data_IF_048651809646
#
_entry.id   IF_048651809646
#
_cell.length_a   1.000
_cell.length_b   1.000
_cell.length_c   1.000
_cell.angle_alpha   90.00
_cell.angle_beta   90.00
_cell.angle_gamma   90.00
#
_symmetry.space_group_name_H-M   'P 1'
#
loop_
_entity.id
_entity.type
_entity.pdbx_description
1 polymer ?
#
# COMPACT_ATOMS: atom_id res chain seq x y z
N UNK A 1 -32.25 3.74 0.49
CA UNK A 1 -31.96 4.06 -0.92
C UNK A 1 -31.08 2.54 -0.71
N UNK A 2 -30.79 1.72 -1.50
CA UNK A 2 -29.97 0.23 -1.99
C UNK A 2 -28.79 0.62 -1.75
N UNK A 3 -27.95 -0.58 -1.36
CA UNK A 3 -26.34 0.19 -1.16
C UNK A 3 -25.52 0.34 -2.47
N UNK A 4 -26.16 -0.11 -3.59
CA UNK A 4 -25.20 -0.60 -4.87
C UNK A 4 -25.90 0.76 -5.44
N UNK A 5 -26.65 1.68 -4.90
CA UNK A 5 -27.46 3.08 -5.67
C UNK A 5 -26.40 4.15 -4.55
N UNK A 6 -26.03 3.89 -3.79
CA UNK A 6 -25.16 4.78 -3.06
C UNK A 6 -24.13 4.82 -3.14
N UNK A 7 -23.41 3.64 -3.43
CA UNK A 7 -22.09 3.30 -3.71
C UNK A 7 -22.05 3.44 -5.51
N UNK A 8 -22.85 3.58 -6.26
CA UNK A 8 -22.79 4.10 -7.67
C UNK A 8 -23.13 5.27 -7.82
N UNK A 9 -23.64 6.42 -6.98
CA UNK A 9 -23.87 7.51 -6.54
C UNK A 9 -22.40 8.66 -6.22
N UNK A 10 -21.79 7.60 -5.37
CA UNK A 10 -20.94 7.77 -4.92
C UNK A 10 -19.39 7.91 -6.14
N UNK A 11 -19.89 6.88 -6.62
CA UNK A 11 -18.51 6.75 -7.86
C UNK A 11 -18.85 7.66 -8.76
N UNK A 12 -20.14 8.01 -9.17
CA UNK A 12 -20.34 8.81 -10.52
C UNK A 12 -20.11 10.47 -9.91
N UNK A 13 -19.97 10.90 -9.01
CA UNK A 13 -19.70 11.89 -7.91
C UNK A 13 -18.35 11.69 -7.92
N UNK A 14 -17.70 11.04 -7.33
CA UNK A 14 -16.39 10.74 -7.43
C UNK A 14 -15.67 11.45 -8.60
N UNK A 15 -15.89 10.52 -9.67
CA UNK A 15 -15.60 10.72 -11.42
C UNK A 15 -15.54 11.87 -12.38
N UNK A 16 -16.55 12.55 -11.52
CA UNK A 16 -17.53 13.90 -12.04
C UNK A 16 -16.42 15.05 -11.41
N UNK A 17 -16.37 15.02 -10.00
CA UNK A 17 -15.14 15.59 -9.43
C UNK A 17 -13.75 15.92 -9.61
N UNK A 18 -13.38 14.53 -10.02
CA UNK A 18 -11.97 14.53 -10.60
C UNK A 18 -11.53 14.94 -11.91
N UNK A 19 -13.11 14.79 -12.70
CA UNK A 19 -13.41 15.65 -14.75
C UNK A 19 -13.22 16.87 -14.27
N UNK A 20 -14.02 17.65 -13.25
CA UNK A 20 -13.98 18.91 -12.83
C UNK A 20 -12.79 19.99 -12.43
N UNK A 21 -12.20 19.14 -11.52
CA UNK A 21 -10.49 19.39 -11.29
C UNK A 21 -9.44 19.78 -12.38
N UNK A 22 -9.83 18.53 -13.14
CA UNK A 22 -8.59 18.33 -14.58
C UNK A 22 -9.46 19.84 -14.91
N UNK A 23 -10.47 19.58 -15.46
CA UNK A 23 -10.59 21.21 -16.34
C UNK A 23 -10.21 22.57 -15.50
N UNK A 24 -10.83 22.41 -14.21
CA UNK A 24 -10.16 23.52 -13.23
C UNK A 24 -8.25 23.73 -13.55
N UNK A 25 -7.77 22.50 -13.50
CA UNK A 25 -6.06 22.33 -14.17
C UNK A 25 -5.85 22.58 -15.13
N UNK A 26 -6.67 22.56 -16.44
CA UNK A 26 -6.34 22.90 -18.17
C UNK A 26 -6.85 23.94 -18.08
N UNK A 27 -8.30 24.64 -17.45
CA UNK A 27 -8.72 26.03 -18.18
C UNK A 27 -8.46 27.05 -17.32
N UNK A 28 -8.25 26.58 -16.17
CA UNK A 28 -8.04 27.60 -14.75
C UNK A 28 -6.36 27.64 -14.10
N UNK A 29 -5.15 27.08 -15.00
CA UNK A 29 -3.82 26.84 -14.17
C UNK A 29 -4.14 26.66 -12.89
N UNK A 30 -5.02 25.78 -12.36
CA UNK A 30 -5.46 25.24 -11.13
C UNK A 30 -4.25 25.02 -10.12
N UNK A 31 -3.10 25.29 -9.29
CA UNK A 31 -1.67 24.62 -8.80
C UNK A 31 -1.67 23.06 -8.19
N UNK A 32 -1.08 22.25 -8.60
CA UNK A 32 -0.76 21.10 -7.90
C UNK A 32 -1.31 21.50 -6.38
N UNK A 33 -0.80 21.77 -5.97
CA UNK A 33 -1.01 21.79 -4.32
C UNK A 33 -2.83 22.43 -3.73
N UNK A 34 -3.41 23.08 -4.59
CA UNK A 34 -4.60 23.00 -4.37
C UNK A 34 -5.77 21.84 -4.81
N UNK A 35 -5.00 21.33 -6.09
CA UNK A 35 -5.60 19.50 -6.31
C UNK A 35 -5.53 18.77 -5.02
N UNK A 36 -4.19 18.75 -4.29
CA UNK A 36 -3.92 17.81 -3.40
C UNK A 36 -4.66 18.04 -1.89
N UNK A 37 -4.98 19.66 -2.06
CA UNK A 37 -5.57 19.70 -0.31
C UNK A 37 -7.52 19.72 -1.29
N UNK A 38 -8.09 19.86 -2.13
CA UNK A 38 -9.37 19.32 -2.76
C UNK A 38 -9.46 17.81 -2.22
N UNK A 39 -9.05 17.21 -2.61
CA UNK A 39 -8.81 15.60 -2.58
C UNK A 39 -8.69 14.79 -1.12
N UNK A 40 -7.72 15.63 -0.56
CA UNK A 40 -7.43 15.37 1.09
C UNK A 40 -9.21 15.80 1.70
N UNK A 41 -9.54 16.77 1.52
CA UNK A 41 -10.55 17.76 2.27
C UNK A 41 -11.99 16.96 1.77
N UNK A 42 -11.61 16.46 0.38
CA UNK A 42 -13.02 16.09 -0.02
C UNK A 42 -12.93 14.07 0.82
N UNK A 43 -12.16 13.68 0.53
CA UNK A 43 -11.50 12.07 1.22
C UNK A 43 -12.03 12.13 2.58
N UNK A 44 -11.60 13.28 3.16
CA UNK A 44 -11.52 13.19 4.35
C UNK A 44 -13.29 13.23 5.27
N UNK A 45 -13.53 14.51 4.42
CA UNK A 45 -15.40 14.60 4.54
C UNK A 45 -15.85 13.45 4.47
N UNK A 46 -15.94 13.07 3.58
CA UNK A 46 -16.89 11.93 2.97
C UNK A 46 -17.07 10.47 3.80
N UNK A 47 -15.50 10.32 4.63
CA UNK A 47 -15.16 9.42 5.52
C UNK A 47 -15.53 9.74 7.17
N UNK A 48 -15.75 11.11 7.21
CA UNK A 48 -16.44 11.50 8.55
C UNK A 48 -18.09 11.58 8.28
N UNK A 49 -18.64 11.69 7.19
CA UNK A 49 -19.70 11.72 7.01
C UNK A 49 -20.27 10.32 6.94
N UNK A 50 -19.37 9.61 6.38
CA UNK A 50 -20.09 7.99 6.96
C UNK A 50 -19.98 7.46 8.54
N UNK A 51 -18.89 7.70 8.62
CA UNK A 51 -18.99 7.92 10.31
C UNK A 51 -19.78 8.39 11.20
N UNK A 52 -20.26 9.18 11.09
CA UNK A 52 -21.10 10.04 11.57
C UNK A 52 -23.10 9.16 11.23
N UNK A 53 -23.25 8.80 10.26
CA UNK A 53 -24.41 8.31 9.62
C UNK A 53 -23.87 6.78 10.02
N UNK A 54 -23.18 6.32 10.09
CA UNK A 54 -23.32 4.85 10.74
C UNK A 54 -22.84 4.51 12.57
N UNK A 55 -23.14 5.51 13.03
CA UNK A 55 -23.05 6.13 14.41
C UNK A 55 -23.54 5.13 14.89
N UNK A 56 -22.71 3.98 15.90
CA UNK A 56 -23.77 3.00 16.52
C UNK A 56 -22.94 2.71 17.91
N UNK A 57 -24.25 2.50 19.16
CA UNK A 57 -23.90 1.79 19.96
C UNK A 57 -23.77 0.39 20.54
N UNK A 58 -24.75 0.03 19.35
CA UNK A 58 -25.25 -1.75 19.80
C UNK A 58 -23.43 -2.17 19.42
N UNK A 59 -23.22 -2.79 20.64
CA UNK A 59 -22.05 -3.84 20.39
C UNK A 59 -21.74 -5.11 19.09
N UNK A 60 -23.19 -5.35 18.92
CA UNK A 60 -22.95 -6.65 17.71
C UNK A 60 -22.70 -5.85 16.39
N UNK A 61 -23.04 -4.20 16.70
CA UNK A 61 -22.93 -3.15 15.42
C UNK A 61 -22.03 -2.57 15.60
N UNK A 62 -21.33 -2.32 16.54
CA UNK A 62 -19.95 -1.81 16.90
C UNK A 62 -18.49 -3.06 16.81
N UNK A 63 -18.78 -3.84 16.81
CA UNK A 63 -17.57 -5.13 16.98
C UNK A 63 -17.60 -6.00 16.08
N UNK A 64 -18.67 -6.42 15.18
CA UNK A 64 -19.07 -7.15 13.93
C UNK A 64 -20.18 -6.75 12.95
N UNK A 65 -20.20 -5.35 13.29
CA UNK A 65 -21.16 -4.46 11.91
C UNK A 65 -22.46 -5.26 11.54
N UNK A 66 -23.21 -6.24 12.78
CA UNK A 66 -24.18 -7.11 13.13
C UNK A 66 -24.45 -8.36 12.17
N UNK A 67 -22.96 -8.63 11.46
CA UNK A 67 -22.78 -9.79 11.21
C UNK A 67 -23.80 -9.34 9.75
N UNK A 68 -23.95 -8.06 8.83
CA UNK A 68 -24.60 -8.47 7.86
C UNK A 68 -24.08 -7.75 6.44
N UNK A 69 -22.94 -7.42 6.44
CA UNK A 69 -22.16 -6.88 5.51
C UNK A 69 -22.35 -7.89 4.14
N UNK A 70 -22.54 -7.75 3.08
CA UNK A 70 -22.80 -8.42 1.95
C UNK A 70 -21.13 -8.62 1.32
N UNK A 71 -20.99 -10.18 0.85
CA UNK A 71 -19.58 -11.04 0.43
C UNK A 71 -18.90 -9.90 -0.68
N UNK A 72 -19.78 -8.83 -1.69
CA UNK A 72 -19.05 -8.21 -2.94
C UNK A 72 -17.88 -6.84 -1.87
N UNK A 73 -18.85 -6.20 -1.08
CA UNK A 73 -18.71 -4.84 -0.23
C UNK A 73 -17.39 -5.14 0.96
N UNK A 74 -18.16 -6.55 1.78
CA UNK A 74 -16.61 -7.20 2.52
C UNK A 74 -15.20 -7.46 2.02
N UNK A 75 -15.55 -7.80 0.74
CA UNK A 75 -14.51 -8.13 -0.45
C UNK A 75 -13.55 -6.88 -0.65
N UNK A 76 -14.68 -5.75 -1.00
CA UNK A 76 -13.72 -4.41 -1.51
C UNK A 76 -13.40 -3.50 -0.05
N UNK A 77 -13.77 -3.75 0.66
CA UNK A 77 -13.30 -3.55 2.00
C UNK A 77 -11.90 -3.92 2.32
N UNK A 78 -11.80 -5.68 2.51
CA UNK A 78 -10.51 -6.18 2.62
C UNK A 78 -9.72 -5.80 1.48
N UNK A 79 -9.96 -5.54 -0.08
CA UNK A 79 -9.08 -5.09 -0.80
C UNK A 79 -8.51 -3.44 -0.94
N UNK A 80 -9.61 -2.96 -0.13
CA UNK A 80 -8.61 -1.70 0.14
C UNK A 80 -7.87 -1.59 1.64
N UNK A 81 -8.39 -2.76 2.55
CA UNK A 81 -6.71 -3.01 3.81
C UNK A 81 -6.01 -3.54 3.20
N UNK A 82 -5.98 -4.57 1.99
CA UNK A 82 -4.51 -5.02 1.27
C UNK A 82 -4.29 -3.53 0.54
N UNK A 83 -4.96 -2.54 0.38
CA UNK A 83 -3.74 -1.61 -0.57
C UNK A 83 -3.59 -0.39 0.19
N UNK A 84 -2.80 -0.51 1.38
CA UNK A 84 -2.02 0.15 2.10
C UNK A 84 -1.06 0.70 1.95
N UNK A 85 -0.94 1.59 2.89
CA UNK A 85 0.96 3.13 2.79
C UNK A 85 1.63 1.91 2.61
N UNK A 86 1.82 0.73 3.62
CA UNK A 86 2.72 -0.48 3.48
C UNK A 86 2.95 -1.38 2.18
N UNK A 87 1.44 -1.79 1.34
CA UNK A 87 1.46 -2.22 -0.34
C UNK A 87 1.88 -1.63 -0.82
N UNK A 88 1.29 -0.35 -0.97
CA UNK A 88 1.62 0.69 -1.94
C UNK A 88 2.58 1.04 -2.39
N UNK A 89 3.70 2.11 -0.98
CA UNK A 89 4.40 2.70 -0.77
C UNK A 89 5.81 1.63 -0.93
N UNK A 90 5.81 0.59 -0.07
CA UNK A 90 6.93 -0.48 0.07
C UNK A 90 6.98 -1.15 -1.28
N UNK A 91 5.94 -1.63 -2.08
CA UNK A 91 6.01 -2.60 -3.21
C UNK A 91 6.64 -1.98 -3.84
N UNK A 92 6.08 -0.81 -4.00
CA UNK A 92 7.17 0.55 -5.71
C UNK A 92 8.76 0.28 -5.26
N UNK A 93 9.06 0.50 -3.86
CA UNK A 93 10.34 0.61 -3.25
C UNK A 93 11.46 -0.78 -3.45
N UNK A 94 10.65 -1.52 -3.25
CA UNK A 94 10.80 -2.98 -2.83
C UNK A 94 11.19 -3.39 -4.40
N UNK A 95 10.20 -3.24 -4.88
CA UNK A 95 10.44 -4.12 -6.61
C UNK A 95 11.55 -3.27 -7.35
N UNK A 96 11.19 -2.04 -7.15
CA UNK A 96 12.14 -0.96 -7.61
C UNK A 96 14.26 -1.49 -6.84
N UNK A 97 14.06 -1.46 -6.28
CA UNK A 97 15.02 -2.10 -5.59
C UNK A 97 15.47 -3.45 -5.53
N UNK A 98 14.58 -4.60 -5.35
CA UNK A 98 14.98 -6.23 -5.18
C UNK A 98 14.37 -6.86 -6.85
N UNK A 99 13.55 -6.03 -7.82
CA UNK A 99 13.46 -6.78 -9.12
C UNK A 99 13.04 -7.70 -8.77
N UNK A 100 13.22 -9.19 -9.47
CA UNK A 100 12.18 -10.23 -8.94
C UNK A 100 12.29 -10.62 -8.05
N UNK A 101 13.15 -10.96 -7.37
CA UNK A 101 13.17 -11.51 -5.44
C UNK A 101 12.04 -10.82 -4.83
N UNK A 102 11.91 -9.77 -5.01
CA UNK A 102 10.84 -8.64 -4.73
C UNK A 102 9.16 -9.17 -4.82
N UNK A 103 9.04 -10.03 -5.37
CA UNK A 103 7.61 -11.04 -5.94
C UNK A 103 7.63 -12.03 -5.10
N UNK A 104 8.02 -12.44 -3.97
CA UNK A 104 8.33 -13.19 -3.01
C UNK A 104 7.28 -12.21 -1.96
N UNK A 105 7.42 -11.04 -2.08
CA UNK A 105 6.33 -10.74 -1.25
C UNK A 105 5.45 -10.38 -1.81
N UNK A 106 4.93 -10.75 -2.35
CA UNK A 106 3.57 -10.03 -3.35
C UNK A 106 2.77 -11.45 -2.97
N UNK A 107 3.66 -12.87 -3.81
CA UNK A 107 3.05 -14.29 -3.66
C UNK A 107 3.38 -14.83 -2.07
N UNK A 108 3.57 -14.43 -1.20
CA UNK A 108 3.96 -14.67 0.17
C UNK A 108 2.84 -13.99 0.69
N UNK A 109 2.12 -12.73 0.48
CA UNK A 109 0.99 -12.12 1.12
C UNK A 109 0.16 -12.92 0.42
N UNK A 110 -0.11 -12.66 -0.96
CA UNK A 110 -1.65 -13.45 -1.46
C UNK A 110 -1.55 -14.82 -1.20
N UNK A 111 -0.85 -15.68 -1.05
CA UNK A 111 -0.70 -17.15 -0.72
C UNK A 111 -1.01 -17.10 0.58
N UNK A 112 -0.64 -16.31 1.39
CA UNK A 112 -1.00 -16.18 3.21
C UNK A 112 -2.69 -15.81 3.07
N UNK A 113 -3.43 -14.88 2.40
CA UNK A 113 -4.67 -14.79 2.30
C UNK A 113 -5.82 -15.74 2.01
N UNK A 114 -4.53 -17.04 0.38
CA UNK A 114 -5.45 -18.45 0.37
C UNK A 114 -5.44 -18.95 1.44
N UNK A 115 -4.63 -19.35 2.11
CA UNK A 115 -4.09 -20.09 3.03
C UNK A 115 -5.38 -20.01 4.04
N UNK A 116 -5.43 -18.43 4.68
CA UNK A 116 -6.18 -18.23 5.87
C UNK A 116 -7.80 -18.23 5.28
N UNK A 117 -8.14 -18.13 3.89
CA UNK A 117 -9.45 -18.51 3.63
C UNK A 117 -9.86 -19.63 3.23
N UNK A 118 -9.17 -20.50 2.88
CA UNK A 118 -9.48 -22.09 2.94
C UNK A 118 -9.46 -22.69 4.28
N UNK A 119 -8.44 -22.59 5.08
CA UNK A 119 -8.41 -23.09 6.73
C UNK A 119 -8.85 -22.49 7.45
N UNK A 120 -9.08 -21.17 7.52
CA UNK A 120 -9.81 -20.72 8.78
C UNK A 120 -10.90 -19.77 8.94
N UNK A 121 -10.90 -19.29 7.88
CA UNK A 121 -12.14 -18.52 7.45
C UNK A 121 -13.32 -18.54 7.71
N UNK A 122 -13.80 -20.39 7.56
CA UNK A 122 -14.91 -20.33 7.49
C UNK A 122 -15.22 -21.11 9.26
N UNK A 123 -14.03 -21.55 9.56
CA UNK A 123 -14.03 -21.77 10.72
C UNK A 123 -14.61 -20.63 11.92
N UNK A 124 -13.72 -19.57 12.09
CA UNK A 124 -14.05 -17.98 12.05
C UNK A 124 -15.21 -17.82 12.44
N UNK A 125 -15.69 -18.13 11.14
CA UNK A 125 -17.72 -17.42 11.41
C UNK A 125 -18.13 -18.74 12.05
N UNK A 126 -18.13 -19.52 11.61
CA UNK A 126 -18.96 -20.54 12.72
C UNK A 126 -18.98 -20.68 13.89
N UNK A 127 -17.60 -20.18 14.39
CA UNK A 127 -17.31 -19.88 15.75
C UNK A 127 -18.05 -18.79 16.47
N UNK A 128 -18.18 -18.01 15.52
CA UNK A 128 -19.04 -16.78 16.29
C UNK A 128 -18.99 -15.83 17.57
N UNK A 129 -17.43 -16.00 17.75
CA UNK A 129 -16.72 -14.84 18.83
C UNK A 129 -16.81 -13.40 18.08
N UNK A 130 -16.44 -12.83 18.96
CA UNK A 130 -16.05 -11.17 18.44
C UNK A 130 -14.79 -10.81 18.47
N UNK A 131 -13.53 -12.13 18.82
CA UNK A 131 -12.66 -11.98 18.93
C UNK A 131 -11.77 -12.92 18.83
N UNK A 132 -10.45 -13.07 17.73
CA UNK A 132 -9.48 -14.20 17.53
C UNK A 132 -8.60 -14.97 19.35
N UNK A 133 -8.56 -14.24 20.27
CA UNK A 133 -8.20 -14.62 21.66
C UNK A 133 -9.20 -15.32 22.06
N UNK A 134 -10.24 -14.92 21.46
CA UNK A 134 -11.87 -15.75 21.99
C UNK A 134 -11.33 -17.19 21.99
N UNK A 135 -11.18 -16.81 20.46
CA UNK A 135 -11.30 -18.11 19.51
C UNK A 135 -10.42 -19.58 20.45
N UNK A 136 -8.88 -18.80 20.62
CA UNK A 136 -8.00 -19.19 21.34
C UNK A 136 -8.49 -19.58 22.38
N UNK A 137 -8.92 -18.82 23.46
CA UNK A 137 -9.30 -19.50 24.55
C UNK A 137 -10.17 -20.92 24.64
N UNK A 138 -10.50 -20.45 23.75
CA UNK A 138 -12.43 -21.76 23.50
C UNK A 138 -11.81 -22.89 23.31
N UNK A 139 -10.90 -22.95 21.99
CA UNK A 139 -10.14 -24.23 21.66
C UNK A 139 -9.11 -24.56 22.30
N UNK A 140 -8.13 -24.02 23.18
CA UNK A 140 -7.40 -24.86 23.64
C UNK A 140 -7.49 -24.63 25.39
N UNK A 141 -8.57 -23.84 26.01
CA UNK A 141 -8.53 -24.01 27.05
C UNK A 141 -7.92 -22.79 28.22
N UNK A 142 -8.71 -22.20 28.93
CA UNK A 142 -7.89 -20.95 29.75
C UNK A 142 -7.50 -20.02 29.29
N UNK A 143 -7.22 -19.17 30.33
CA UNK A 143 -6.77 -17.63 30.24
C UNK A 143 -6.05 -17.45 29.47
N UNK A 144 -4.95 -18.31 29.49
CA UNK A 144 -3.25 -18.22 29.23
C UNK A 144 -3.31 -18.15 27.30
N UNK A 145 -3.84 -18.87 27.16
CA UNK A 145 -4.21 -18.80 25.54
C UNK A 145 -4.81 -17.42 25.23
N UNK A 146 -5.49 -17.20 25.99
CA UNK A 146 -6.46 -15.90 25.40
C UNK A 146 -5.08 -14.76 25.88
N UNK A 147 -4.57 -14.50 27.00
CA UNK A 147 -3.28 -13.92 26.97
C UNK A 147 -2.18 -13.39 26.10
N UNK A 148 -2.13 -14.55 25.81
CA UNK A 148 -1.37 -14.90 24.50
C UNK A 148 -1.57 -13.99 23.23
N UNK A 149 -2.80 -14.77 22.88
CA UNK A 149 -3.66 -13.84 21.49
C UNK A 149 -3.71 -12.79 21.86
N UNK A 150 -4.44 -11.80 23.20
CA UNK A 150 -4.36 -10.69 23.21
C UNK A 150 -2.65 -9.97 22.77
N UNK A 151 -1.67 -10.49 23.22
CA UNK A 151 -0.36 -10.05 22.90
C UNK A 151 0.25 -9.59 21.80
N UNK A 152 0.01 -10.90 21.10
CA UNK A 152 0.25 -11.13 19.96
C UNK A 152 -0.32 -10.36 18.99
N UNK A 153 -1.89 -10.26 19.13
CA UNK A 153 -2.47 -9.22 18.68
C UNK A 153 -2.25 -7.66 18.93
N UNK A 154 -1.71 -7.42 19.81
CA UNK A 154 -1.64 -5.88 20.07
C UNK A 154 -0.33 -6.02 19.35
N UNK A 155 0.27 -6.89 19.52
CA UNK A 155 1.99 -6.56 19.14
C UNK A 155 2.14 -6.52 17.74
N UNK A 156 1.43 -7.14 16.68
CA UNK A 156 1.24 -7.41 15.57
C UNK A 156 0.40 -6.29 15.06
N UNK A 157 -0.55 -5.09 15.50
CA UNK A 157 -1.43 -4.43 15.25
C UNK A 157 -0.33 -3.42 15.11
N UNK A 158 -0.03 -3.15 16.49
CA UNK A 158 0.98 -1.55 16.59
C UNK A 158 1.85 -1.49 15.45
N UNK A 159 2.77 -3.10 15.33
CA UNK A 159 3.64 -2.48 14.15
C UNK A 159 3.16 -2.49 13.37
N UNK A 160 1.98 -2.73 13.04
CA UNK A 160 1.73 -2.29 11.19
C UNK A 160 1.10 -1.14 11.35
N UNK A 161 0.42 -0.62 12.37
CA UNK A 161 0.30 1.20 12.99
C UNK A 161 1.29 1.93 12.32
N UNK A 162 2.68 1.87 13.21
CA UNK A 162 3.41 2.44 13.04
C UNK A 162 3.68 2.77 11.35
N UNK A 163 4.14 1.76 10.31
CA UNK A 163 4.18 1.98 9.45
C UNK A 163 3.06 2.22 8.15
N UNK A 164 1.59 2.41 8.95
CA UNK A 164 0.45 3.20 7.98
C UNK A 164 0.68 4.55 8.31
N UNK A 165 0.88 5.51 9.64
CA UNK A 165 0.96 6.02 10.48
C UNK A 165 2.53 7.08 9.33
N UNK A 166 3.56 6.62 8.90
CA UNK A 166 4.79 6.86 9.03
C UNK A 166 4.37 7.28 7.10
N UNK A 167 3.86 6.11 6.25
CA UNK A 167 3.33 6.48 5.07
C UNK A 167 2.07 7.48 5.18
N UNK A 168 1.32 8.18 6.11
CA UNK A 168 0.31 9.37 5.98
C UNK A 168 1.10 10.20 6.03
N UNK A 169 2.24 10.51 6.27
CA UNK A 169 3.06 11.54 7.15
C UNK A 169 3.72 12.14 5.82
N UNK A 170 4.30 11.04 5.35
CA UNK A 170 5.38 10.94 4.42
C UNK A 170 4.59 11.92 3.03
N UNK A 171 2.98 11.05 2.61
CA UNK A 171 2.35 11.61 1.84
C UNK A 171 1.89 12.80 1.75
N UNK A 172 0.97 13.31 3.02
CA UNK A 172 0.87 14.75 3.20
C UNK A 172 2.29 15.64 3.22
N UNK A 173 3.46 15.18 3.86
CA UNK A 173 4.42 16.11 3.68
C UNK A 173 4.74 16.50 2.61
N UNK A 174 4.84 15.01 1.28
CA UNK A 174 5.80 15.00 0.22
C UNK A 174 4.32 15.91 -0.74
N UNK A 175 2.92 15.77 -0.84
CA UNK A 175 2.25 16.69 -1.93
C UNK A 175 1.86 17.77 -1.07
N UNK A 176 1.14 17.92 0.18
CA UNK A 176 0.67 19.03 0.52
C UNK A 176 1.44 19.78 1.08
N UNK A 177 2.96 19.93 1.40
CA UNK A 177 3.99 20.50 1.86
C UNK A 177 3.74 21.25 3.57
N UNK A 178 2.62 19.63 4.06
CA UNK A 178 2.46 19.97 5.74
C UNK A 178 3.81 19.88 6.01
N UNK A 179 3.91 20.11 7.58
CA UNK A 179 5.08 19.51 8.42
C UNK A 179 4.98 17.65 8.63
N UNK A 180 5.90 16.63 9.05
CA UNK A 180 5.52 15.50 9.06
C UNK A 180 4.16 15.03 10.01
N UNK A 181 4.55 15.84 11.25
CA UNK A 181 4.04 15.64 12.56
C UNK A 181 2.62 16.12 12.27
N UNK A 182 2.34 17.56 11.64
CA UNK A 182 1.16 18.03 11.39
C UNK A 182 -0.05 17.06 10.47
N UNK A 183 0.80 16.28 9.37
CA UNK A 183 0.43 15.32 9.22
C UNK A 183 -0.28 14.24 9.30
N UNK A 184 0.58 13.65 9.80
CA UNK A 184 0.43 12.35 11.22
C UNK A 184 -0.88 12.72 11.53
N UNK A 185 -0.70 13.70 12.57
CA UNK A 185 -2.30 14.03 13.33
C UNK A 185 -3.06 14.40 12.81
N UNK A 186 -3.19 15.08 11.94
CA UNK A 186 -4.84 15.21 10.91
C UNK A 186 -5.38 14.14 10.39
N UNK A 187 -4.44 13.14 9.68
CA UNK A 187 -4.62 11.73 9.13
C UNK A 187 -5.33 10.87 10.39
N UNK A 188 -4.53 10.62 11.24
CA UNK A 188 -4.97 10.09 12.56
C UNK A 188 -6.32 10.22 13.22
N UNK A 189 -6.39 11.84 13.26
CA UNK A 189 -7.77 12.45 13.99
C UNK A 189 -8.63 12.44 13.22
N UNK A 190 -8.59 12.02 12.20
CA UNK A 190 -9.68 12.00 10.66
C UNK A 190 -10.15 10.18 10.84
N UNK A 191 -8.95 9.23 10.86
CA UNK A 191 -9.06 8.21 10.75
C UNK A 191 -10.05 7.64 12.04
N UNK A 192 -9.78 8.22 13.06
CA UNK A 192 -10.18 7.89 14.44
C UNK A 192 -11.55 8.76 14.85
N UNK A 193 -11.64 9.93 14.52
CA UNK A 193 -13.49 10.35 14.13
C UNK A 193 -14.34 9.41 14.02
N UNK A 194 -13.64 8.94 12.27
CA UNK A 194 -15.01 7.73 11.68
C UNK A 194 -15.00 6.68 12.56
N UNK A 195 -14.06 5.88 12.77
CA UNK A 195 -13.60 4.71 13.57
C UNK A 195 -14.19 4.59 14.88
N UNK A 196 -13.93 5.58 16.04
CA UNK A 196 -14.56 5.36 17.33
C UNK A 196 -16.32 5.37 17.01
N UNK A 197 -16.78 6.36 16.20
CA UNK A 197 -18.23 6.56 16.33
C UNK A 197 -19.52 5.66 15.96
N UNK A 198 -18.75 4.28 14.66
CA UNK A 198 -19.43 4.00 14.34
C UNK A 198 -18.82 2.22 14.27
N UNK A 199 -17.64 1.76 14.40
CA UNK A 199 -16.96 0.86 15.00
C UNK A 199 -16.25 0.03 13.75
N UNK A 200 -16.65 -1.07 13.44
CA UNK A 200 -16.67 -2.12 12.43
C UNK A 200 -17.60 -2.04 11.04
N UNK A 201 -18.73 -1.31 11.73
CA UNK A 201 -19.61 -0.98 10.26
C UNK A 201 -18.98 0.45 9.59
N UNK A 202 -18.64 1.58 10.46
CA UNK A 202 -18.34 3.10 10.03
C UNK A 202 -17.15 1.85 8.90
N UNK A 203 -16.31 1.17 9.53
CA UNK A 203 -14.64 1.28 9.09
C UNK A 203 -15.23 0.81 7.59
N UNK A 204 -15.99 -0.71 7.51
CA UNK A 204 -16.26 -1.08 6.53
C UNK A 204 -16.83 -0.37 5.39
N UNK A 205 -17.57 0.73 5.64
CA UNK A 205 -18.33 1.19 4.70
C UNK A 205 -17.36 2.53 4.56
N UNK A 206 -16.54 3.10 4.94
CA UNK A 206 -15.47 3.65 4.54
C UNK A 206 -14.22 2.89 3.68
N UNK A 207 -14.29 1.82 4.21
CA UNK A 207 -13.14 0.94 3.09
C UNK A 207 -13.28 0.51 1.76
N UNK A 208 -15.43 0.35 1.84
CA UNK A 208 -15.68 0.32 0.59
C UNK A 208 -15.53 1.75 -0.27
N UNK A 209 -15.53 2.78 0.00
CA UNK A 209 -15.09 4.17 -0.54
C UNK A 209 -14.15 4.34 -0.91
N UNK A 210 -12.96 4.07 -0.36
CA UNK A 210 -11.53 4.31 -0.25
C UNK A 210 -11.15 2.87 -1.53
N UNK A 211 -11.54 1.88 -1.45
CA UNK A 211 -11.12 1.35 -2.24
C UNK A 211 -11.70 1.44 -3.58
N UNK A 212 -12.55 1.98 -4.08
CA UNK A 212 -13.47 2.46 -5.59
C UNK A 212 -12.30 3.57 -5.79
N UNK A 213 -12.10 4.81 -4.77
CA UNK A 213 -11.08 5.91 -4.85
C UNK A 213 -9.37 5.33 -5.09
N UNK A 214 -9.12 3.96 -4.55
CA UNK A 214 -7.97 3.76 -4.93
C UNK A 214 -7.63 2.63 -6.41
N UNK A 215 -8.87 1.89 -7.00
CA UNK A 215 -9.12 1.21 -7.83
C UNK A 215 -8.77 1.91 -8.95
N UNK A 216 -9.76 3.21 -9.31
CA UNK A 216 -10.39 4.34 -10.20
C UNK A 216 -8.18 4.83 -10.24
N UNK A 217 -7.89 5.82 -8.94
CA UNK A 217 -6.88 6.04 -9.07
C UNK A 217 -5.50 5.51 -9.83
N UNK A 218 -5.66 3.88 -9.59
CA UNK A 218 -4.93 2.80 -9.88
C UNK A 218 -4.48 2.42 -11.40
N UNK A 219 -6.08 2.42 -12.05
CA UNK A 219 -6.49 1.65 -13.11
C UNK A 219 -6.16 2.68 -14.19
N UNK A 220 -7.29 3.90 -14.25
CA UNK A 220 -6.92 5.04 -15.28
C UNK A 220 -5.29 5.47 -15.08
N UNK A 221 -4.73 5.87 -14.90
CA UNK A 221 -3.68 6.37 -15.09
C UNK A 221 -2.75 5.47 -15.95
N UNK A 222 -2.67 4.30 -15.67
CA UNK A 222 -1.83 3.05 -16.27
C UNK A 222 -2.35 2.65 -17.20
N UNK A 223 -3.83 2.63 -18.00
CA UNK A 223 -4.23 2.40 -19.12
C UNK A 223 -4.38 3.49 -20.31
N UNK A 224 -4.63 5.18 -19.28
CA UNK A 224 -4.06 6.08 -20.20
C UNK A 224 -2.56 6.23 -20.45
N UNK A 225 -1.53 5.93 -19.82
CA UNK A 225 -0.25 5.44 -20.33
C UNK A 225 0.49 4.67 -21.14
N UNK A 226 -0.56 3.49 -21.13
CA UNK A 226 -0.25 2.02 -22.04
C UNK A 226 -0.99 3.01 -23.72
N UNK A 227 -2.12 3.64 -23.26
CA UNK A 227 -2.56 3.92 -25.12
C UNK A 227 -1.55 5.06 -25.09
N UNK A 228 -1.05 6.19 -24.47
CA UNK A 228 -0.69 6.59 -25.29
C UNK A 228 0.87 6.80 -25.93
N UNK A 229 1.65 5.56 -25.31
CA UNK A 229 2.52 5.27 -25.60
C UNK A 229 2.31 4.17 -26.73
N UNK A 230 1.58 3.26 -26.61
CA UNK A 230 1.27 2.29 -27.37
C UNK A 230 0.41 2.25 -28.41
N UNK A 231 -0.78 3.01 -28.03
CA UNK A 231 -1.94 3.09 -28.81
C UNK A 231 -2.60 1.55 -28.45
N UNK A 232 -2.37 0.46 -27.74
CA UNK A 232 -3.27 -0.29 -26.59
C UNK A 232 -3.93 -0.03 -24.95
N UNK A 233 -5.28 -0.16 -24.89
CA UNK A 233 -5.43 0.35 -23.68
C UNK A 233 -5.12 -0.62 -22.52
N UNK A 234 -4.47 -1.53 -22.72
CA UNK A 234 -4.40 -2.82 -21.98
C UNK A 234 -2.66 -3.04 -21.70
N UNK A 235 -2.17 -2.48 -20.57
CA UNK A 235 -0.77 -1.97 -20.03
C UNK A 235 -0.40 -3.71 -19.48
N UNK A 236 -0.50 -4.93 -19.46
CA UNK A 236 -0.53 -5.91 -19.25
C UNK A 236 -0.16 -6.76 -20.25
N UNK A 237 -0.45 -6.23 -21.09
CA UNK A 237 0.14 -6.37 -23.16
C UNK A 237 1.49 -6.07 -23.77
N UNK A 238 1.44 -4.46 -22.54
CA UNK A 238 2.62 -3.75 -23.30
C UNK A 238 3.53 -3.16 -21.85
N UNK A 239 3.48 -3.64 -20.81
CA UNK A 239 4.34 -3.49 -19.68
C UNK A 239 5.63 -4.76 -20.11
N UNK A 240 5.61 -5.91 -20.91
CA UNK A 240 7.11 -6.21 -20.97
C UNK A 240 8.03 -5.48 -21.63
N UNK A 241 7.92 -4.67 -22.92
CA UNK A 241 7.98 -4.19 -23.88
C UNK A 241 8.37 -2.38 -23.20
N UNK A 242 7.75 -1.82 -21.72
CA UNK A 242 8.13 -0.70 -21.38
C UNK A 242 9.83 -0.54 -20.52
N UNK A 243 9.32 -2.16 -19.90
CA UNK A 243 10.43 -2.94 -18.99
C UNK A 243 11.70 -2.85 -19.77
N UNK A 244 11.80 -3.38 -21.16
CA UNK A 244 12.91 -3.66 -22.12
C UNK A 244 13.64 -1.98 -22.17
N UNK A 245 12.64 -1.28 -22.47
CA UNK A 245 13.23 0.20 -22.66
C UNK A 245 13.82 1.17 -21.77
N UNK A 246 12.83 0.70 -20.54
CA UNK A 246 13.51 0.92 -19.24
C UNK A 246 14.93 0.64 -18.66
N UNK A 247 15.49 -0.54 -19.53
CA UNK A 247 16.71 -1.20 -18.92
C UNK A 247 17.36 -0.53 -19.76
N UNK A 248 17.15 -0.13 -21.22
CA UNK A 248 18.47 0.69 -22.06
C UNK A 248 18.41 2.27 -21.72
N UNK A 249 17.17 2.83 -21.28
CA UNK A 249 17.41 4.18 -20.85
C UNK A 249 18.54 3.88 -19.47
N UNK A 250 18.01 3.45 -18.49
CA UNK A 250 18.78 3.02 -17.61
C UNK A 250 20.40 3.04 -17.48
N UNK A 251 21.19 2.07 -18.81
CA UNK A 251 21.97 1.88 -18.80
C UNK A 251 22.88 2.98 -19.57
N UNK A 252 22.16 3.78 -20.80
CA UNK A 252 22.27 5.04 -21.13
C UNK A 252 22.87 6.09 -20.10
N UNK A 253 21.84 6.05 -19.10
CA UNK A 253 21.82 7.49 -17.96
C UNK A 253 23.44 7.07 -17.38
N UNK A 254 23.26 5.73 -16.64
CA UNK A 254 24.47 5.20 -16.28
C UNK A 254 26.12 5.43 -16.93
N UNK A 255 25.37 6.07 -18.32
CA UNK A 255 27.08 6.36 -18.86
C UNK A 255 26.99 7.61 -19.23
N UNK A 256 25.95 8.37 -19.37
CA UNK A 256 26.12 9.92 -19.29
C UNK A 256 27.38 10.31 -18.51
N UNK A 257 27.93 11.35 -19.01
CA UNK A 257 29.12 12.11 -18.17
C UNK A 257 28.40 13.06 -17.05
N UNK A 258 27.11 13.46 -16.86
CA UNK A 258 26.50 14.47 -15.83
C UNK A 258 26.21 13.39 -15.15
N UNK A 259 25.74 12.12 -15.12
CA UNK A 259 24.98 11.58 -14.32
C UNK A 259 26.41 11.00 -13.48
N UNK A 260 27.58 10.73 -14.17
CA UNK A 260 29.04 10.04 -13.32
C UNK A 260 29.27 11.68 -12.20
N UNK A 261 29.15 12.84 -12.99
CA UNK A 261 29.51 14.27 -12.12
C UNK A 261 28.57 14.36 -11.02
N UNK A 262 27.22 13.94 -11.08
CA UNK A 262 26.20 13.93 -9.76
C UNK A 262 26.75 12.94 -8.86
N UNK A 263 27.39 11.51 -9.24
CA UNK A 263 27.44 10.74 -8.29
C UNK A 263 28.84 10.69 -7.67
N UNK A 264 29.57 11.60 -8.57
CA UNK A 264 30.85 11.79 -7.43
C UNK A 264 30.79 13.39 -6.51
N UNK A 265 29.83 14.09 -6.83
CA UNK A 265 29.35 14.66 -5.40
C UNK A 265 28.44 14.32 -4.52
N UNK A 266 27.44 13.36 -5.01
CA UNK A 266 26.68 12.39 -3.91
C UNK A 266 28.08 11.73 -3.24
N UNK A 267 28.62 11.47 -3.71
CA UNK A 267 29.93 10.24 -2.99
C UNK A 267 30.71 11.18 -2.16
N UNK A 268 31.21 12.12 -2.36
CA UNK A 268 31.78 13.47 -1.79
C UNK A 268 31.08 13.92 -0.42
N UNK A 269 29.50 14.38 -0.77
CA UNK A 269 29.04 14.76 0.39
C UNK A 269 28.92 13.44 1.63
N UNK A 270 28.37 12.63 1.13
CA UNK A 270 28.29 11.40 1.97
C UNK A 270 30.11 11.07 2.60
N UNK A 271 30.87 10.97 2.58
CA UNK A 271 32.46 10.85 2.92
C UNK A 271 32.70 12.62 3.74
N UNK A 272 32.23 13.18 3.49
CA UNK A 272 32.09 14.81 4.44
C UNK A 272 31.53 14.24 5.20
N UNK A 273 30.03 13.86 5.64
CA UNK A 273 29.29 13.09 6.25
C UNK A 273 29.86 12.29 7.24
N UNK A 274 30.29 11.46 6.65
CA UNK A 274 30.98 10.18 7.33
C UNK A 274 32.38 10.96 8.22
N UNK A 275 32.89 11.95 7.58
CA UNK A 275 33.71 12.77 8.19
C UNK A 275 33.52 12.93 9.28
N UNK A 276 32.23 14.19 9.61
CA UNK A 276 31.74 15.08 10.37
C UNK A 276 31.08 13.72 12.09
N UNK A 277 30.99 12.74 11.30
CA UNK A 277 30.36 11.32 12.23
C UNK A 277 31.63 11.33 13.01
N UNK A 278 32.57 10.74 12.76
CA UNK A 278 33.98 10.56 12.81
C UNK A 278 34.66 11.31 13.79
N UNK A 279 34.43 12.99 13.54
CA UNK A 279 35.09 13.58 14.48
C UNK A 279 34.28 13.91 15.92
N UNK A 280 33.16 13.16 16.37
CA UNK A 280 33.08 13.08 17.53
C UNK A 280 32.33 13.96 18.29
N UNK A 281 32.20 15.33 17.63
CA UNK A 281 32.23 16.43 18.58
C UNK A 281 30.51 16.69 18.58
N UNK A 282 29.15 15.40 18.19
CA UNK A 282 27.81 16.05 18.04
C UNK A 282 27.29 14.95 18.94
N UNK A 283 26.27 15.46 19.51
CA UNK A 283 25.14 15.04 20.13
C UNK A 283 24.56 13.72 19.63
N UNK A 284 24.27 12.81 20.45
CA UNK A 284 23.54 11.06 19.51
C UNK A 284 22.52 11.26 18.20
N UNK A 285 21.63 12.03 19.01
CA UNK A 285 20.44 12.20 18.32
C UNK A 285 20.74 13.09 16.75
N UNK A 286 21.76 13.73 16.62
CA UNK A 286 22.42 14.49 15.41
C UNK A 286 23.40 13.35 14.78
N UNK A 287 24.24 12.48 15.38
CA UNK A 287 25.26 11.50 14.54
C UNK A 287 24.02 10.79 13.72
N UNK A 288 22.94 10.53 14.69
CA UNK A 288 22.38 9.33 14.14
C UNK A 288 21.33 9.90 13.42
N UNK A 289 20.75 11.12 12.59
CA UNK A 289 20.25 12.32 11.60
C UNK A 289 21.16 12.27 10.19
N UNK A 290 22.60 12.11 10.61
CA UNK A 290 23.52 12.65 10.06
C UNK A 290 24.48 11.01 9.19
N UNK A 291 24.14 10.21 10.10
CA UNK A 291 24.57 8.38 9.64
C UNK A 291 23.36 8.04 8.43
N UNK A 292 22.26 8.27 8.93
CA UNK A 292 20.99 8.53 7.83
C UNK A 292 21.02 8.93 6.05
N UNK A 293 21.09 10.94 7.08
CA UNK A 293 22.05 11.69 5.36
C UNK A 293 23.06 10.91 4.60
N UNK A 294 24.21 10.44 5.61
CA UNK A 294 25.13 9.89 4.69
C UNK A 294 24.67 8.51 3.72
N UNK A 295 23.83 7.12 4.40
CA UNK A 295 23.11 6.43 4.43
C UNK A 295 22.49 6.81 3.11
N UNK A 296 21.97 7.43 2.97
CA UNK A 296 21.26 8.14 2.24
C UNK A 296 22.02 8.98 0.46
N UNK A 297 22.98 9.61 1.05
CA UNK A 297 23.75 10.26 -0.36
C UNK A 297 24.76 8.81 -0.80
N UNK A 298 25.31 7.84 -0.08
CA UNK A 298 25.85 6.60 -0.48
C UNK A 298 25.20 5.82 -0.92
N UNK A 299 23.82 5.54 -1.21
CA UNK A 299 23.16 5.17 -1.55
C UNK A 299 23.33 5.71 -3.44
N UNK A 300 22.90 6.81 -3.44
CA UNK A 300 22.92 7.71 -4.14
C UNK A 300 23.96 8.12 -5.44
N UNK A 301 24.81 7.78 -4.82
CA UNK A 301 26.58 8.16 -5.27
C UNK A 301 26.81 6.37 -5.89
N UNK A 302 25.56 5.70 -5.87
CA UNK A 302 26.06 4.21 -6.51
C UNK A 302 25.26 4.67 -7.82
N UNK A 303 25.91 3.53 -8.92
CA UNK A 303 25.09 3.60 -10.10
C UNK A 303 23.70 3.01 -9.94
N UNK A 304 22.71 3.59 -11.02
CA UNK A 304 20.94 3.11 -11.04
C UNK A 304 21.22 1.75 -11.63
N UNK A 305 22.24 2.06 -12.55
CA UNK A 305 21.98 0.36 -13.36
C UNK A 305 23.53 -0.53 -12.14
N UNK A 306 23.23 -1.70 -12.27
CA UNK A 306 23.90 -2.51 -11.37
C UNK A 306 25.44 -3.09 -12.62
N UNK A 307 26.49 -2.00 -12.31
CA UNK A 307 27.78 -2.47 -12.98
C UNK A 307 27.75 -2.78 -14.67
N UNK A 308 28.64 -2.33 -15.46
CA UNK A 308 29.12 -2.68 -16.97
C UNK A 308 28.74 -3.62 -17.33
N UNK A 309 28.53 -4.93 -16.86
CA UNK A 309 27.71 -5.88 -16.83
C UNK A 309 26.52 -6.47 -16.71
N UNK A 310 25.41 -5.21 -16.80
CA UNK A 310 24.29 -5.47 -16.28
C UNK A 310 23.77 -6.52 -17.33
N UNK A 311 23.71 -7.60 -17.57
CA UNK A 311 22.94 -8.58 -17.81
C UNK A 311 21.47 -8.31 -17.26
N UNK A 312 20.58 -8.25 -18.91
CA UNK A 312 19.22 -7.49 -18.36
C UNK A 312 18.07 -8.64 -17.74
N UNK A 313 19.24 -9.45 -17.33
CA UNK A 313 18.99 -10.32 -16.02
C UNK A 313 18.03 -9.60 -14.41
N UNK A 314 18.33 -8.99 -13.78
CA UNK A 314 17.71 -8.63 -12.55
C UNK A 314 16.55 -8.63 -12.03
N UNK A 315 15.85 -7.79 -13.17
CA UNK A 315 14.08 -8.02 -13.16
C UNK A 315 13.27 -9.11 -13.45
N UNK A 316 14.17 -10.03 -14.08
CA UNK A 316 13.72 -11.11 -14.90
C UNK A 316 14.46 -12.45 -14.26
N UNK A 317 15.50 -12.44 -13.88
CA UNK A 317 16.26 -13.10 -13.06
C UNK A 317 15.31 -14.09 -12.02
N UNK A 318 14.99 -15.53 -12.11
CA UNK A 318 14.57 -16.68 -10.94
C UNK A 318 15.81 -16.55 -10.13
N UNK A 319 15.83 -16.55 -8.95
CA UNK A 319 16.50 -16.89 -7.70
C UNK A 319 17.12 -18.01 -8.63
N UNK A 320 18.75 -18.91 -8.52
CA UNK A 320 18.71 -19.81 -8.48
C UNK A 320 19.53 -20.39 -7.68
N UNK A 321 19.38 -21.94 -7.28
CA UNK A 321 20.51 -22.36 -6.04
C UNK A 321 20.04 -21.82 -4.78
N UNK A 322 20.87 -21.23 -3.19
CA UNK A 322 20.52 -20.90 -2.16
C UNK A 322 19.41 -19.61 -2.54
N UNK A 323 19.71 -19.25 -3.14
CA UNK A 323 18.94 -17.87 -3.55
C UNK A 323 17.27 -18.40 -4.17
N UNK A 324 17.31 -19.51 -4.45
CA UNK A 324 15.41 -20.06 -4.71
C UNK A 324 15.32 -20.45 -3.18
N UNK A 325 15.63 -21.46 -2.65
CA UNK A 325 15.75 -21.63 -1.00
C UNK A 325 15.26 -20.37 -0.45
N UNK A 326 15.88 -19.34 -0.30
CA UNK A 326 15.53 -17.93 0.69
C UNK A 326 14.36 -17.04 0.45
N UNK A 327 14.35 -17.18 -1.69
CA UNK A 327 13.22 -16.63 -1.80
C UNK A 327 11.25 -17.72 -1.63
N UNK A 328 11.61 -19.31 -1.15
CA UNK A 328 11.24 -19.65 -1.23
C UNK A 328 10.39 -19.38 0.21
N UNK A 329 11.60 -19.74 1.18
CA UNK A 329 11.19 -19.37 2.75
C UNK A 329 11.22 -17.93 2.93
N UNK A 330 10.91 -16.97 2.58
CA UNK A 330 10.39 -15.52 2.67
C UNK A 330 9.11 -15.83 2.50
N UNK A 331 8.97 -15.85 1.20
CA UNK A 331 7.57 -16.38 0.60
C UNK A 331 6.68 -17.41 1.80
N UNK A 332 6.77 -18.24 1.71
CA UNK A 332 6.25 -19.15 2.91
C UNK A 332 6.27 -18.45 4.51
N UNK A 333 7.24 -17.83 4.97
CA UNK A 333 7.22 -17.12 5.99
C UNK A 333 5.99 -15.91 5.69
N UNK A 334 6.11 -15.07 4.72
CA UNK A 334 4.98 -14.43 4.82
C UNK A 334 3.75 -14.73 4.55
N UNK A 335 3.84 -15.95 3.85
CA UNK A 335 2.49 -16.64 3.79
C UNK A 335 1.33 -17.04 5.16
N UNK A 336 2.52 -17.77 5.81
CA UNK A 336 2.01 -17.83 7.11
C UNK A 336 1.54 -16.40 8.25
N UNK A 337 2.86 -16.13 8.31
CA UNK A 337 2.27 -14.79 8.71
C UNK A 337 1.49 -13.89 8.20
N UNK A 338 0.89 -13.31 7.17
CA UNK A 338 -0.30 -13.28 6.46
C UNK A 338 -1.79 -13.94 7.03
N UNK A 339 -1.79 -15.02 6.94
CA UNK A 339 -2.18 -15.98 7.88
C UNK A 339 -2.94 -15.60 9.05
N UNK A 340 -1.86 -14.75 9.67
CA UNK A 340 -1.86 -14.24 11.32
C UNK A 340 -2.90 -12.96 11.56
N UNK A 341 -2.97 -12.28 10.41
CA UNK A 341 -3.17 -10.85 10.56
C UNK A 341 -4.24 -10.64 10.79
N UNK A 342 -4.61 -9.81 12.62
CA UNK A 342 -5.76 -10.01 13.23
C UNK A 342 -6.74 -9.04 12.69
N UNK A 343 -6.39 -7.90 11.85
CA UNK A 343 -7.19 -7.08 10.94
C UNK A 343 -8.06 -7.93 9.86
N UNK A 344 -7.25 -8.65 9.48
CA UNK A 344 -7.98 -9.92 8.03
C UNK A 344 -8.69 -10.95 8.77
N UNK A 345 -8.87 -11.78 9.68
CA UNK A 345 -9.14 -12.44 10.80
C UNK A 345 -10.60 -11.84 10.93
N UNK A 346 -10.75 -10.57 11.31
CA UNK A 346 -11.96 -10.03 12.11
C UNK A 346 -13.19 -9.79 10.76
N UNK A 347 -12.12 -9.76 9.63
CA UNK A 347 -13.71 -9.56 8.61
C UNK A 347 -14.67 -11.04 8.35
N UNK A 348 -14.03 -12.03 8.56
CA UNK A 348 -14.92 -13.13 8.69
C UNK A 348 -15.97 -12.91 9.92
N UNK A 349 -16.08 -12.46 10.34
CA UNK A 349 -16.88 -11.63 11.32
C UNK A 349 -18.16 -11.09 11.07
N UNK A 350 -18.18 -10.35 10.10
CA UNK A 350 -18.62 -9.21 9.27
C UNK A 350 -19.47 -9.98 7.98
N UNK A 351 -19.29 -11.25 8.29
CA UNK A 351 -20.28 -11.54 7.06
C UNK A 351 -21.59 -12.20 7.58
N UNK A 352 -23.07 -12.30 6.63
CA UNK A 352 -24.11 -13.21 7.32
C UNK A 352 -24.09 -14.19 7.02
N UNK A 353 -23.27 -15.35 6.80
CA UNK A 353 -22.88 -16.87 7.06
C UNK A 353 -21.94 -17.34 6.30
N UNK A 354 -21.41 -18.53 6.62
CA UNK A 354 -20.09 -19.04 6.04
C UNK A 354 -20.28 -19.51 4.52
N UNK A 355 -21.43 -19.26 3.97
CA UNK A 355 -21.25 -19.52 2.63
C UNK A 355 -20.79 -17.99 2.19
N UNK A 356 -21.61 -17.11 2.44
CA UNK A 356 -21.44 -15.52 2.01
C UNK A 356 -19.26 -14.73 2.69
N UNK A 357 -19.32 -16.05 3.54
CA UNK A 357 -17.91 -15.21 4.43
C UNK A 357 -16.81 -15.94 3.07
N UNK A 358 -16.86 -17.46 2.49
CA UNK A 358 -16.67 -18.13 1.35
C UNK A 358 -16.03 -16.81 0.41
N UNK A 359 -17.85 -16.85 -0.37
CA UNK A 359 -17.54 -15.58 -1.56
C UNK A 359 -17.07 -14.75 -1.27
N UNK A 360 -17.12 -13.98 0.48
CA UNK A 360 -16.40 -12.79 0.29
C UNK A 360 -14.91 -12.64 -0.21
N UNK A 361 -14.19 -13.85 0.04
CA UNK A 361 -12.79 -14.26 0.03
C UNK A 361 -12.80 -14.35 -1.74
N UNK A 362 -13.25 -15.02 -2.26
CA UNK A 362 -13.33 -15.12 -3.90
C UNK A 362 -13.22 -13.65 -4.14
N UNK A 363 -14.41 -12.49 -3.57
CA UNK A 363 -14.51 -11.30 -3.99
C UNK A 363 -12.80 -10.52 -3.69
N UNK A 364 -12.62 -10.63 -1.93
CA UNK A 364 -10.99 -9.91 -1.72
C UNK A 364 -10.47 -10.16 -2.60
N UNK A 365 -9.64 -11.73 -3.12
CA UNK A 365 -8.73 -12.08 -4.03
C UNK A 365 -9.31 -11.17 -5.28
N UNK A 366 -10.89 -11.24 -6.13
CA UNK A 366 -10.50 -10.69 -7.11
C UNK A 366 -10.13 -8.92 -7.15
N UNK A 367 -10.43 -8.19 -5.77
CA UNK A 367 -10.02 -6.73 -5.90
C UNK A 367 -8.46 -6.57 -5.53
N UNK A 368 -8.06 -7.80 -4.97
CA UNK A 368 -6.08 -7.64 -4.83
C UNK A 368 -5.45 -8.11 -6.00
N UNK A 369 -6.10 -9.28 -6.72
CA UNK A 369 -5.64 -8.92 -7.83
C UNK A 369 -5.78 -8.07 -8.89
N UNK A 370 -6.84 -7.45 -9.46
CA UNK A 370 -6.92 -6.16 -9.84
C UNK A 370 -5.70 -5.37 -9.90
N UNK A 371 -5.69 -5.14 -8.91
CA UNK A 371 -4.00 -4.51 -7.93
C UNK A 371 -2.77 -4.94 -8.56
N UNK A 372 -2.93 -6.59 -8.48
CA UNK A 372 -1.46 -7.02 -8.30
C UNK A 372 -1.26 -7.26 -9.69
N UNK A 373 -2.06 -7.33 -10.39
CA UNK A 373 -1.88 -7.65 -11.86
C UNK A 373 -1.64 -6.57 -12.55
N UNK A 374 -2.02 -5.46 -12.30
CA UNK A 374 -1.63 -3.88 -12.83
C UNK A 374 -0.70 -3.25 -12.20
N UNK A 375 0.18 -3.68 -10.90
CA UNK A 375 1.15 -2.97 -9.86
C UNK A 375 2.65 -2.63 -10.63
N UNK A 376 3.10 -4.34 -11.32
CA UNK A 376 4.04 -4.34 -12.12
C UNK A 376 3.95 -3.23 -13.64
N UNK A 377 2.96 -3.04 -14.01
CA UNK A 377 2.83 -2.35 -15.40
C UNK A 377 3.28 -1.28 -15.08
N UNK A 378 2.24 -0.23 -13.60
CA UNK A 378 2.54 0.84 -13.27
C UNK A 378 3.67 1.35 -13.01
N UNK A 379 4.68 0.36 -11.93
CA UNK A 379 6.09 0.65 -11.53
C UNK A 379 6.77 0.56 -13.03
N UNK A 380 6.68 -0.29 -13.79
CA UNK A 380 7.12 0.30 -15.24
C UNK A 380 7.04 1.30 -15.78
N UNK A 381 5.66 1.50 -16.17
CA UNK A 381 5.36 3.23 -17.29
C UNK A 381 6.02 3.94 -15.96
N UNK A 382 5.85 4.37 -14.56
CA UNK A 382 6.12 5.20 -14.00
C UNK A 382 7.89 5.40 -14.00
N UNK A 383 8.23 4.58 -14.10
CA UNK A 383 10.44 4.62 -13.81
C UNK A 383 10.72 5.20 -15.58
N UNK A 384 9.62 4.80 -16.80
CA UNK A 384 9.75 5.26 -18.06
C UNK A 384 9.42 6.70 -18.46
N UNK A 385 8.40 7.18 -17.39
CA UNK A 385 7.82 8.69 -17.39
C UNK A 385 9.50 9.67 -16.68
N UNK A 386 9.80 9.22 -15.65
CA UNK A 386 10.83 9.22 -14.55
C UNK A 386 12.37 9.81 -15.69
N UNK A 387 12.64 8.54 -16.20
CA UNK A 387 13.53 8.18 -17.50
C UNK A 387 13.60 9.43 -18.82
N UNK A 388 12.22 9.13 -19.13
CA UNK A 388 11.81 9.77 -20.43
C UNK A 388 11.92 11.69 -20.09
N UNK A 389 11.34 11.65 -18.64
CA UNK A 389 10.90 13.50 -18.51
C UNK A 389 11.50 14.15 -17.22
N UNK A 390 12.42 13.88 -16.40
CA UNK A 390 12.71 14.12 -15.20
C UNK A 390 13.92 13.93 -15.35
N UNK A 391 15.20 13.14 -16.01
CA UNK A 391 16.35 12.64 -16.39
C UNK A 391 17.19 13.86 -17.28
N UNK A 392 18.11 14.92 -16.70
CA UNK A 392 18.00 16.03 -17.04
C UNK A 392 17.48 17.44 -17.33
N UNK A 393 16.48 17.29 -17.11
CA UNK A 393 15.57 18.65 -16.61
C UNK A 393 16.39 19.27 -15.23
N UNK A 394 16.47 20.47 -15.58
CA UNK A 394 16.92 21.08 -14.68
C UNK A 394 15.76 21.44 -13.56
#
# INVERSE_FOLDING_TARGET
MSLDRIFGIYTISFLAVTILIGIGELAFGLPNRWIGWIFMALSLAIYIVIGVVTRTSNPDQYYVAGRGVPAFYNGMATGSDWMSAASFISMGGALSAQGFAGLAYVMGWTGGYLLLAVFLGPYLRQFGAYTIPDFLSARYGGNAARVIGVVAAVACSFTYLIAQVTGVGLIVSRFIGLDFNIGVFVGLLGVLFCSVLGGMRSVTWTQVAQYIILIISYLVPVVYLSWQIFAIPIPELTYGRILQQNNVKAVEITRDAKEKETRALWKKDADELNAKIKEGSLPEAEVDKLKGQAALAGRQATAPAASDDAKVGRYLTVPTGVGMWNFLALTFCLMVGTAGLPHILTRYYTTPSVRQARISVAWSLFFIFLLYFTAPAYAAFARFAIYAKLVGTK
#
